data_IF_994864490364
#
_entry.id   IF_994864490364
#
_cell.length_a   1.000
_cell.length_b   1.000
_cell.length_c   1.000
_cell.angle_alpha   90.00
_cell.angle_beta   90.00
_cell.angle_gamma   90.00
#
_symmetry.space_group_name_H-M   'P 1'
#
loop_
_entity.id
_entity.type
_entity.pdbx_description
1 polymer ?
#
# COMPACT_ATOMS: atom_id res chain seq x y z
N UNK A 1 6.64 3.92 -14.07
CA UNK A 1 5.61 3.88 -13.02
C UNK A 1 6.60 4.17 -11.98
N UNK A 2 5.67 4.87 -11.52
CA UNK A 2 6.53 4.98 -9.85
C UNK A 2 5.96 4.20 -9.21
N UNK A 3 6.49 3.40 -7.63
CA UNK A 3 6.08 2.58 -6.79
C UNK A 3 5.50 1.35 -7.38
N UNK A 4 5.71 0.85 -8.60
CA UNK A 4 5.41 -0.43 -8.86
C UNK A 4 5.34 -2.11 -7.69
N UNK A 5 6.02 -1.52 -7.04
CA UNK A 5 6.52 -2.73 -6.01
C UNK A 5 5.39 -2.79 -4.84
N UNK A 6 5.08 -1.68 -4.63
CA UNK A 6 3.97 -1.51 -3.85
C UNK A 6 2.71 -2.30 -4.01
N UNK A 7 2.64 -1.90 -5.39
CA UNK A 7 1.36 -2.71 -6.31
C UNK A 7 1.10 -3.98 -6.66
N UNK A 8 2.96 -4.92 -6.87
CA UNK A 8 2.57 -5.89 -6.93
C UNK A 8 3.03 -6.52 -5.69
N UNK A 9 3.49 -6.24 -4.54
CA UNK A 9 3.41 -7.10 -3.48
C UNK A 9 1.51 -6.60 -3.06
N UNK A 10 1.05 -5.69 -2.76
CA UNK A 10 -0.38 -5.51 -2.50
C UNK A 10 -1.25 -6.92 -3.05
N UNK A 11 -1.08 -6.82 -5.01
CA UNK A 11 -1.27 -7.75 -5.46
C UNK A 11 -1.06 -9.54 -5.10
N UNK A 12 0.36 -9.48 -4.80
CA UNK A 12 0.39 -10.74 -4.41
C UNK A 12 0.56 -11.12 -3.06
N UNK A 13 -0.35 -10.38 -2.34
CA UNK A 13 -0.86 -10.18 -1.10
C UNK A 13 -2.46 -10.44 -1.25
N UNK A 14 -3.11 -10.72 -1.57
CA UNK A 14 -4.49 -10.16 -2.37
C UNK A 14 -5.18 -8.87 -1.67
N UNK A 15 -4.62 -8.40 -0.97
CA UNK A 15 -4.63 -6.97 -0.43
C UNK A 15 -4.54 -5.81 -1.59
N UNK A 16 -5.90 -5.30 -1.18
CA UNK A 16 -6.35 -4.36 -2.22
C UNK A 16 -6.08 -2.55 -1.69
N UNK A 17 -5.21 -1.73 -3.04
CA UNK A 17 -5.06 -0.32 -2.51
C UNK A 17 -5.75 0.49 -1.02
N UNK A 18 -6.77 0.19 -1.16
CA UNK A 18 -8.35 0.58 -0.37
C UNK A 18 -7.59 0.50 0.82
N UNK A 19 -7.82 -0.98 1.19
CA UNK A 19 -7.52 -1.37 2.37
C UNK A 19 -6.32 -1.08 2.76
N UNK A 20 -4.89 -0.70 2.15
CA UNK A 20 -4.15 -0.04 2.82
C UNK A 20 -4.08 1.46 2.83
N UNK A 21 -4.73 2.09 2.23
CA UNK A 21 -4.93 3.41 2.14
C UNK A 21 -6.19 3.71 3.58
N UNK A 22 -7.14 3.13 3.78
CA UNK A 22 -7.90 2.86 4.85
C UNK A 22 -7.00 2.33 6.08
N UNK A 23 -6.67 1.60 6.09
CA UNK A 23 -5.35 1.04 7.45
C UNK A 23 -4.03 2.46 7.93
N UNK A 24 -3.75 3.19 6.65
CA UNK A 24 -3.31 4.34 6.93
C UNK A 24 -4.14 5.73 7.66
N UNK A 25 -5.18 5.59 7.52
CA UNK A 25 -6.43 6.76 7.68
C UNK A 25 -6.11 7.42 6.71
N UNK A 26 -6.40 7.49 5.37
CA UNK A 26 -6.49 8.35 4.20
C UNK A 26 -7.28 7.57 2.96
N UNK A 27 -7.80 8.72 2.31
CA UNK A 27 -8.64 8.39 1.42
C UNK A 27 -7.39 7.98 0.25
N UNK A 28 -8.28 6.81 -0.59
CA UNK A 28 -7.77 5.70 -1.82
C UNK A 28 -7.73 6.63 -2.81
N UNK A 29 -8.17 7.81 -2.96
CA UNK A 29 -7.62 8.99 -3.95
C UNK A 29 -6.33 9.73 -3.81
N UNK A 30 -6.22 9.50 -2.27
CA UNK A 30 -4.74 10.64 -1.60
C UNK A 30 -3.63 9.65 -1.89
N UNK A 31 -3.90 8.37 -1.75
CA UNK A 31 -2.95 7.31 -1.89
C UNK A 31 -2.30 6.99 -3.04
N UNK A 32 -3.50 6.60 -4.18
CA UNK A 32 -3.22 6.87 -5.63
C UNK A 32 -2.89 7.64 -6.19
N UNK A 33 -2.90 8.94 -5.67
CA UNK A 33 -2.55 10.02 -5.90
C UNK A 33 -0.57 10.11 -5.49
N UNK A 34 -0.51 9.60 -3.86
CA UNK A 34 0.93 9.25 -3.42
C UNK A 34 1.83 8.58 -4.58
N UNK A 35 1.05 7.44 -4.82
CA UNK A 35 1.81 6.40 -5.71
C UNK A 35 2.44 6.67 -6.86
N UNK A 36 1.74 8.21 -7.28
CA UNK A 36 2.76 8.40 -8.58
C UNK A 36 3.53 9.23 -8.60
N UNK A 37 4.17 10.06 -7.07
CA UNK A 37 5.28 10.27 -6.93
C UNK A 37 6.04 9.43 -6.05
N UNK A 38 7.53 9.76 -6.07
CA UNK A 38 8.39 8.88 -5.40
C UNK A 38 8.57 8.93 -4.35
N UNK A 39 8.38 8.15 -3.26
CA UNK A 39 7.59 8.54 -1.80
C UNK A 39 8.92 7.71 -1.50
N UNK A 40 9.52 8.56 -0.22
CA UNK A 40 10.67 7.78 0.62
C UNK A 40 10.43 6.47 1.25
N UNK A 41 11.89 5.95 1.46
CA UNK A 41 11.80 4.94 1.55
C UNK A 41 11.16 4.26 2.97
N UNK A 42 11.29 5.03 3.82
CA UNK A 42 10.56 4.91 5.06
C UNK A 42 8.94 5.27 4.99
N UNK A 43 8.05 5.66 4.19
CA UNK A 43 6.82 5.37 3.56
C UNK A 43 6.20 4.27 2.90
N UNK A 44 7.24 3.84 2.32
CA UNK A 44 7.13 2.33 1.87
C UNK A 44 7.31 1.69 2.53
N UNK A 45 8.00 1.63 3.52
CA UNK A 45 7.92 0.28 4.66
C UNK A 45 7.01 0.74 5.39
N UNK A 46 6.56 1.37 5.64
CA UNK A 46 4.97 1.78 6.52
C UNK A 46 4.15 0.60 6.02
N UNK A 47 4.30 1.23 4.34
CA UNK A 47 2.60 0.67 3.54
C UNK A 47 2.93 -1.62 3.24
N UNK A 48 4.24 -1.51 3.48
CA UNK A 48 4.65 -2.85 3.47
C UNK A 48 4.31 -3.90 4.63
N UNK A 49 4.42 -2.98 5.69
CA UNK A 49 4.30 -3.92 7.41
C UNK A 49 2.72 -4.00 7.12
N UNK A 50 1.63 -2.36 6.39
CA UNK A 50 0.52 -2.86 6.53
C UNK A 50 -0.21 -3.63 5.45
N UNK A 51 0.55 -4.33 4.42
CA UNK A 51 0.46 -4.99 3.46
C UNK A 51 0.36 -6.37 3.76
N UNK A 52 1.41 -6.69 4.91
CA UNK A 52 1.77 -7.88 5.37
C UNK A 52 0.87 -8.07 6.64
N UNK A 53 0.31 -7.33 7.23
CA UNK A 53 -0.70 -7.40 8.46
C UNK A 53 -2.01 -7.56 8.12
N UNK A 54 -2.58 -6.88 6.78
CA UNK A 54 -3.86 -6.78 5.78
C UNK A 54 -3.61 -8.20 5.41
N UNK A 55 -2.46 -9.13 4.98
CA UNK A 55 -1.83 -10.50 4.27
C UNK A 55 -2.43 -11.32 5.11
N UNK A 56 -2.33 -10.83 6.53
CA UNK A 56 -2.51 -12.21 7.26
C UNK A 56 -3.95 -12.29 7.90
N UNK A 57 -4.54 -11.22 8.14
CA UNK A 57 -5.83 -11.22 8.47
C UNK A 57 -7.21 -11.77 7.20
N UNK A 58 -6.83 -12.03 6.06
CA UNK A 58 -7.24 -12.21 5.35
C UNK A 58 -7.05 -13.75 5.17
N UNK A 59 -6.29 -14.46 5.91
CA UNK A 59 -6.46 -15.77 6.02
C UNK A 59 -7.37 -16.81 6.51
#
# INVERSE_FOLDING_TARGET
MSNQDIRRTAAGAGVKLWQIADALGIADCSFSRKLRKELPQEEKEKIFSIIRELSQEVS
#
